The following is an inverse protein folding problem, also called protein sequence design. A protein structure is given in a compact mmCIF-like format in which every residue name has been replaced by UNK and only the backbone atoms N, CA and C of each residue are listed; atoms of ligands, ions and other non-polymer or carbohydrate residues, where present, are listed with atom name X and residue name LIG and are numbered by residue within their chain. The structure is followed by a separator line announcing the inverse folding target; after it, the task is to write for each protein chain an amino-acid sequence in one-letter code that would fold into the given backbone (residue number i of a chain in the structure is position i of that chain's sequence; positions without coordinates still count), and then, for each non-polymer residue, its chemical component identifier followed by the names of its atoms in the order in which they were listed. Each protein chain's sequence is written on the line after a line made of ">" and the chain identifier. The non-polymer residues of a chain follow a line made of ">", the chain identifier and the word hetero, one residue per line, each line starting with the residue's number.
data_IF_695893499687
#
_entry.id   IF_695893499687
#
_cell.length_a   1.000
_cell.length_b   1.000
_cell.length_c   1.000
_cell.angle_alpha   90.00
_cell.angle_beta   90.00
_cell.angle_gamma   90.00
#
_symmetry.space_group_name_H-M   'P 1'
#
loop_
_entity.id
_entity.type
_entity.pdbx_description
1 polymer ?
#
# COMPACT_ATOMS: atom_id res chain seq x y z
N UNK A 1 6.03 -5.40 -7.01
CA UNK A 1 7.33 -5.07 -6.20
C UNK A 1 7.24 -5.73 -4.54
N UNK A 2 8.02 -6.17 -4.18
CA UNK A 2 7.65 -7.06 -2.90
C UNK A 2 7.82 -8.53 -2.62
N UNK A 3 7.85 -9.02 -1.38
CA UNK A 3 8.06 -10.43 -1.29
C UNK A 3 7.46 -11.28 -1.96
N UNK A 4 7.65 -12.55 -2.84
CA UNK A 4 6.59 -13.32 -2.98
C UNK A 4 5.98 -14.55 -1.81
N UNK A 5 5.86 -13.80 -0.82
CA UNK A 5 5.25 -14.29 0.21
C UNK A 5 3.70 -15.39 0.31
N UNK A 6 3.21 -14.79 -0.35
CA UNK A 6 2.00 -15.16 -0.96
C UNK A 6 1.29 -16.45 -0.45
N UNK A 7 2.19 -17.33 -1.07
CA UNK A 7 2.10 -18.86 -1.14
C UNK A 7 2.46 -19.69 0.30
N UNK A 8 2.46 -18.63 1.31
CA UNK A 8 2.79 -19.33 2.66
C UNK A 8 2.02 -18.15 3.51
N UNK A 9 0.95 -17.71 3.48
CA UNK A 9 0.42 -16.83 3.86
C UNK A 9 -0.98 -17.49 3.54
N UNK A 10 -2.21 -17.80 4.10
CA UNK A 10 -3.36 -18.58 4.17
C UNK A 10 -4.25 -16.60 4.00
N UNK A 11 -4.77 -16.62 3.36
CA UNK A 11 -6.03 -15.38 3.23
C UNK A 11 -6.97 -15.92 3.24
N UNK A 12 -8.28 -15.18 4.37
CA UNK A 12 -9.44 -15.23 5.16
C UNK A 12 -10.42 -14.37 3.69
N UNK A 13 -11.06 -14.99 3.29
CA UNK A 13 -12.16 -13.65 2.72
C UNK A 13 -13.25 -13.19 3.43
N UNK A 14 -13.24 -12.05 3.39
CA UNK A 14 -14.16 -11.18 4.55
C UNK A 14 -15.22 -10.32 3.78
N UNK A 15 -15.93 -9.29 4.37
CA UNK A 15 -16.46 -8.58 4.03
C UNK A 15 -16.11 -6.87 5.09
N UNK A 16 -17.09 -5.84 4.12
CA UNK A 16 -16.77 -4.79 4.92
C UNK A 16 -17.53 -4.83 6.18
N UNK A 17 -18.44 -5.39 6.53
CA UNK A 17 -19.00 -5.76 7.48
C UNK A 17 -18.12 -6.42 8.81
N UNK A 18 -17.14 -6.83 8.43
CA UNK A 18 -16.22 -7.54 9.58
C UNK A 18 -15.39 -6.59 10.02
N UNK A 19 -15.06 -5.45 9.40
CA UNK A 19 -14.49 -4.35 9.22
C UNK A 19 -14.84 -3.31 10.29
N UNK A 20 -16.11 -3.52 10.66
CA UNK A 20 -17.45 -2.30 11.10
C UNK A 20 -16.38 -2.08 12.36
N UNK A 21 -16.30 -0.50 13.24
CA UNK A 21 -15.88 0.16 13.60
C UNK A 21 -14.35 0.48 14.04
N UNK A 22 -13.73 -0.69 13.23
CA UNK A 22 -12.44 -0.77 13.10
C UNK A 22 -11.19 0.35 12.38
N UNK A 23 -10.65 0.67 13.43
CA UNK A 23 -9.29 1.41 12.22
C UNK A 23 -8.42 0.93 11.69
N UNK A 24 -8.58 1.43 10.36
CA UNK A 24 -7.51 0.40 9.41
C UNK A 24 -6.79 1.47 9.13
N UNK A 25 -5.21 1.31 9.47
CA UNK A 25 -4.20 1.89 9.02
C UNK A 25 -3.65 1.59 7.37
N UNK A 26 -3.70 2.65 6.32
CA UNK A 26 -4.14 2.44 4.89
C UNK A 26 -2.31 3.05 4.75
N UNK A 27 -1.64 2.63 3.68
CA UNK A 27 -0.01 2.86 3.61
C UNK A 27 -0.87 4.21 2.00
N UNK A 28 -0.60 5.05 2.47
CA UNK A 28 -0.82 6.61 1.68
C UNK A 28 -0.24 6.21 -0.03
N UNK A 29 1.08 5.82 0.12
CA UNK A 29 2.06 5.84 -1.16
C UNK A 29 1.26 4.49 -2.23
N UNK A 30 1.08 3.07 -1.63
CA UNK A 30 0.74 2.54 -2.05
C UNK A 30 -0.80 2.62 -2.92
N UNK A 31 -2.07 3.36 -2.42
CA UNK A 31 -2.62 3.39 -2.24
C UNK A 31 -2.64 4.70 -3.82
N UNK A 32 -2.11 5.74 -3.66
CA UNK A 32 -1.84 6.30 -4.73
C UNK A 32 -1.32 5.84 -5.76
N UNK A 33 -0.14 5.10 -5.72
CA UNK A 33 0.08 4.40 -6.89
C UNK A 33 -0.90 3.66 -7.38
N UNK A 34 -1.82 2.94 -6.86
CA UNK A 34 -2.54 2.30 -7.43
C UNK A 34 -4.09 3.18 -8.23
N UNK A 35 -4.06 4.32 -7.56
CA UNK A 35 -5.13 5.07 -8.13
C UNK A 35 -4.60 5.68 -9.12
N UNK A 36 -3.38 6.21 -9.26
CA UNK A 36 -2.87 6.58 -10.63
C UNK A 36 -2.35 5.63 -11.49
N UNK A 37 -2.34 4.46 -11.02
CA UNK A 37 -2.67 3.24 -11.89
C UNK A 37 -3.58 2.77 -12.76
N UNK A 38 -4.39 2.99 -11.92
CA UNK A 38 -6.12 2.20 -12.14
C UNK A 38 -6.72 3.16 -12.29
N UNK A 39 -7.11 4.45 -12.26
CA UNK A 39 -7.83 5.02 -12.64
C UNK A 39 -7.83 6.51 -13.40
N UNK A 40 -8.18 5.48 -14.70
CA UNK A 40 -7.56 6.62 -15.79
C UNK A 40 -8.45 6.57 -16.77
N UNK A 41 -8.21 7.42 -18.20
CA UNK A 41 -9.06 7.33 -19.30
C UNK A 41 -9.20 6.06 -19.86
N UNK A 42 -10.33 6.30 -21.19
CA UNK A 42 -10.33 5.09 -22.07
C UNK A 42 -8.90 4.66 -22.60
N UNK A 43 -8.43 5.50 -23.33
CA UNK A 43 -7.54 5.59 -24.08
C UNK A 43 -5.89 5.18 -23.07
N UNK A 44 -5.90 5.08 -21.71
CA UNK A 44 -5.18 5.15 -21.01
C UNK A 44 -4.60 6.35 -20.03
N UNK A 45 -5.10 7.56 -20.65
CA UNK A 45 -4.05 8.60 -20.02
C UNK A 45 -5.05 8.96 -19.17
N UNK A 46 -3.94 9.28 -17.83
CA UNK A 46 -4.13 9.99 -16.49
C UNK A 46 -5.02 10.74 -16.93
N UNK A 47 -6.36 10.59 -15.73
CA UNK A 47 -7.58 11.39 -15.17
C UNK A 47 -6.59 13.22 -15.07
N UNK A 48 -7.04 14.48 -16.18
CA UNK A 48 -6.59 15.40 -15.81
C UNK A 48 -7.70 16.31 -15.82
N UNK A 49 -7.29 17.59 -15.02
CA UNK A 49 -8.16 18.72 -15.14
C UNK A 49 -7.90 19.46 -16.60
N UNK A 50 -8.93 20.06 -16.70
CA UNK A 50 -8.67 21.36 -18.06
C UNK A 50 -7.10 21.76 -18.22
N UNK A 51 -6.41 22.51 -17.18
CA UNK A 51 -5.13 22.51 -17.22
C UNK A 51 -3.97 21.67 -17.32
N UNK A 52 -4.33 20.12 -17.58
CA UNK A 52 -3.61 19.12 -17.53
C UNK A 52 -3.43 18.54 -16.65
N UNK A 53 -3.46 18.77 -15.36
CA UNK A 53 -2.86 18.14 -14.07
C UNK A 53 -3.69 17.27 -13.49
N UNK A 54 -2.93 16.00 -13.05
CA UNK A 54 -3.65 14.75 -12.93
C UNK A 54 -4.20 15.24 -11.30
N UNK A 55 -5.44 13.97 -11.51
CA UNK A 55 -6.49 14.52 -10.78
C UNK A 55 -6.80 12.68 -10.27
N UNK A 56 -6.00 11.50 -10.64
CA UNK A 56 -6.44 10.21 -10.34
C UNK A 56 -6.42 10.43 -9.11
N UNK A 57 -5.63 10.66 -8.41
CA UNK A 57 -5.27 10.57 -7.08
C UNK A 57 -6.77 10.85 -6.22
N UNK A 58 -6.71 12.39 -6.07
CA UNK A 58 -7.78 12.80 -6.01
C UNK A 58 -9.35 12.17 -5.86
N UNK A 59 -9.45 11.59 -6.86
CA UNK A 59 -10.21 11.10 -7.05
C UNK A 59 -10.52 9.55 -6.50
N UNK A 60 -9.49 8.96 -6.48
CA UNK A 60 -9.51 7.26 -6.04
C UNK A 60 -10.08 7.80 -4.25
N UNK A 61 -9.10 8.61 -4.31
CA UNK A 61 -9.19 9.07 -2.65
C UNK A 61 -10.11 9.54 -2.13
N UNK A 62 -10.96 10.34 -2.42
CA UNK A 62 -12.11 10.95 -2.00
C UNK A 62 -13.67 9.15 -2.06
N UNK A 63 -13.43 9.18 -3.19
CA UNK A 63 -13.98 7.73 -3.30
C UNK A 63 -13.85 7.02 -2.86
N UNK A 64 -12.89 6.47 -2.26
CA UNK A 64 -12.33 5.06 -1.77
C UNK A 64 -12.46 5.40 0.32
N UNK A 65 -12.22 6.78 0.35
CA UNK A 65 -12.15 7.20 1.88
C UNK A 65 -14.05 7.18 1.93
N UNK A 66 -14.34 7.41 1.31
CA UNK A 66 -16.41 7.50 1.31
C UNK A 66 -16.80 6.44 1.58
N UNK A 67 -16.40 5.29 0.67
CA UNK A 67 -16.29 3.67 0.72
C UNK A 67 -16.43 3.40 1.67
N UNK A 68 -15.36 3.55 2.51
CA UNK A 68 -15.03 2.98 3.84
C UNK A 68 -15.92 3.47 4.60
N UNK A 69 -15.74 5.24 4.83
CA UNK A 69 -16.48 5.19 5.88
C UNK A 69 -17.97 5.28 5.86
N UNK A 70 -18.43 4.76 4.95
CA UNK A 70 -19.90 4.53 4.54
C UNK A 70 -20.40 3.12 5.19
N UNK A 71 -19.11 2.19 4.93
CA UNK A 71 -19.04 1.05 5.92
C UNK A 71 -18.90 1.15 6.96
N UNK A 72 -18.64 1.98 7.79
CA UNK A 72 -18.58 2.86 9.31
C UNK A 72 -16.99 1.95 9.88
N UNK A 73 -15.74 1.92 8.53
CA UNK A 73 -14.55 1.69 8.71
C UNK A 73 -14.46 2.77 8.89
N UNK A 74 -12.69 3.42 10.02
CA UNK A 74 -12.02 4.48 10.67
C UNK A 74 -10.83 4.76 9.51
N UNK A 75 -10.64 4.91 8.44
CA UNK A 75 -9.47 4.95 7.63
C UNK A 75 -8.50 5.96 8.38
N UNK A 76 -7.21 5.49 8.95
CA UNK A 76 -6.65 6.46 8.43
C UNK A 76 -5.20 5.97 7.68
N UNK A 77 -4.44 7.18 7.51
CA UNK A 77 -3.54 7.39 6.15
C UNK A 77 -2.21 7.78 6.48
N UNK A 78 -1.13 6.24 6.23
CA UNK A 78 0.09 6.55 6.71
C UNK A 78 1.05 7.19 5.19
N UNK A 79 1.43 8.24 5.15
CA UNK A 79 2.50 8.66 4.08
C UNK A 79 4.13 8.83 5.11
N UNK A 80 4.67 8.40 3.86
CA UNK A 80 5.86 8.22 3.56
C UNK A 80 7.16 9.39 4.17
N UNK A 81 7.86 9.21 4.91
CA UNK A 81 9.09 10.57 5.33
C UNK A 81 10.10 10.26 4.66
N UNK A 82 11.27 10.34 4.82
CA UNK A 82 12.96 10.35 3.98
C UNK A 82 12.90 8.98 4.07
N UNK A 83 13.39 8.55 2.96
CA UNK A 83 13.99 7.64 2.62
C UNK A 83 14.76 7.01 2.97
N UNK A 84 15.13 5.99 3.19
CA UNK A 84 16.56 5.17 3.80
C UNK A 84 17.61 5.39 2.78
N UNK A 85 18.77 5.73 2.94
CA UNK A 85 19.97 5.68 2.22
C UNK A 85 19.77 4.46 1.39
N UNK A 86 19.48 3.14 1.94
CA UNK A 86 20.03 1.59 1.52
C UNK A 86 18.65 1.61 0.60
N UNK A 87 17.52 2.57 0.39
CA UNK A 87 16.49 2.68 -0.59
C UNK A 87 16.91 3.27 -2.15
N UNK A 88 18.16 3.90 -1.79
CA UNK A 88 18.43 5.22 -2.61
C UNK A 88 18.48 3.79 -4.20
N UNK A 89 19.18 2.79 -4.11
CA UNK A 89 19.26 2.03 -5.01
C UNK A 89 17.98 1.14 -5.58
N UNK A 90 17.20 1.01 -4.96
CA UNK A 90 15.86 0.83 -5.09
C UNK A 90 14.69 1.72 -5.98
N UNK A 91 15.05 3.05 -5.71
CA UNK A 91 14.75 4.15 -6.10
C UNK A 91 14.99 4.97 -7.73
N UNK A 92 16.27 4.60 -7.47
CA UNK A 92 16.66 5.08 -8.81
C UNK A 92 16.95 3.55 -10.20
N UNK A 93 16.34 2.31 -9.49
CA UNK A 93 16.25 1.06 -10.46
C UNK A 93 14.70 1.75 -10.98
N UNK A 94 13.36 1.56 -9.78
CA UNK A 94 12.29 2.27 -10.42
C UNK A 94 12.44 3.52 -11.00
N UNK A 95 13.42 4.55 -10.68
CA UNK A 95 13.33 5.73 -11.73
C UNK A 95 13.87 5.18 -13.38
N UNK A 96 14.57 4.39 -13.12
CA UNK A 96 15.43 3.51 -14.47
C UNK A 96 14.37 3.02 -15.79
N UNK A 97 13.63 2.24 -14.56
CA UNK A 97 12.22 1.26 -15.31
C UNK A 97 11.30 2.34 -16.27
N UNK A 98 11.03 3.46 -14.70
CA UNK A 98 10.07 4.26 -15.66
C UNK A 98 10.61 4.64 -16.50
N UNK A 99 11.85 5.57 -16.71
CA UNK A 99 12.37 5.89 -17.56
C UNK A 99 12.00 5.36 -18.99
N UNK A 100 12.36 3.75 -19.07
CA UNK A 100 11.79 2.60 -20.13
C UNK A 100 10.87 2.15 -20.43
N UNK A 101 9.99 2.26 -19.37
CA UNK A 101 8.53 2.45 -20.06
C UNK A 101 7.80 3.32 -20.38
N UNK A 102 8.49 4.73 -20.25
CA UNK A 102 8.06 6.00 -20.86
C UNK A 102 8.47 5.89 -22.26
N UNK A 103 9.80 5.68 -22.74
CA UNK A 103 10.41 5.00 -23.84
C UNK A 103 9.10 4.20 -25.01
N UNK A 104 8.95 3.20 -23.94
CA UNK A 104 8.48 2.03 -24.56
C UNK A 104 6.66 2.84 -25.01
N UNK A 105 6.32 3.45 -23.69
CA UNK A 105 4.77 4.01 -24.97
C UNK A 105 4.98 4.75 -25.33
N UNK A 106 5.57 5.61 -25.59
CA UNK A 106 5.63 6.26 -26.99
C UNK A 106 5.99 5.80 -28.17
N UNK A 107 6.94 4.82 -28.16
CA UNK A 107 6.76 4.06 -29.02
C UNK A 107 5.79 3.16 -29.55
N UNK A 108 4.84 2.80 -28.61
CA UNK A 108 3.39 1.85 -28.63
C UNK A 108 2.72 3.05 -29.36
N UNK A 109 2.53 4.25 -28.88
CA UNK A 109 1.38 5.30 -29.11
C UNK A 109 2.19 5.54 -30.78
N UNK A 110 3.23 5.48 -31.33
CA UNK A 110 3.39 6.08 -32.83
C UNK A 110 3.33 4.48 -33.56
N UNK A 111 3.21 3.42 -32.91
CA UNK A 111 2.78 2.01 -33.59
C UNK A 111 1.64 1.67 -33.50
N UNK A 112 0.33 2.72 -32.91
CA UNK A 112 -0.60 2.15 -32.97
C UNK A 112 -1.09 1.03 -32.03
N UNK A 113 -0.08 0.58 -30.91
CA UNK A 113 -0.42 -0.73 -30.33
C UNK A 113 -0.73 -0.10 -29.29
N UNK A 114 -2.15 -0.03 -28.98
CA UNK A 114 -3.17 0.54 -27.74
C UNK A 114 -2.71 -0.62 -26.64
N UNK A 115 -2.47 -1.52 -26.95
CA UNK A 115 -2.70 -2.86 -25.73
C UNK A 115 -1.61 -2.46 -25.10
N UNK A 116 -0.44 -2.34 -25.80
CA UNK A 116 0.98 -2.23 -24.87
C UNK A 116 1.05 -0.61 -24.71
N UNK A 117 0.79 0.40 -25.10
CA UNK A 117 0.78 1.65 -24.54
C UNK A 117 0.24 1.79 -23.26
N UNK A 118 -0.95 0.84 -22.72
CA UNK A 118 -1.65 1.19 -21.82
C UNK A 118 -1.30 0.55 -20.98
N UNK A 119 -0.51 -0.43 -21.55
CA UNK A 119 0.57 -1.84 -20.52
C UNK A 119 1.42 -0.82 -19.66
N UNK A 120 2.31 -0.13 -20.67
CA UNK A 120 3.08 0.74 -19.96
C UNK A 120 2.85 2.45 -19.40
N UNK A 121 2.24 3.27 -20.16
CA UNK A 121 1.57 4.17 -19.45
C UNK A 121 1.24 3.66 -18.10
N UNK A 122 0.88 2.90 -17.52
CA UNK A 122 0.40 2.60 -16.48
C UNK A 122 1.55 2.40 -15.56
N UNK A 123 2.72 2.11 -16.28
CA UNK A 123 4.39 1.81 -15.32
C UNK A 123 5.06 2.94 -15.54
N UNK A 124 4.49 4.72 -16.15
CA UNK A 124 5.02 5.77 -15.83
C UNK A 124 4.83 6.51 -14.75
N UNK A 125 3.69 5.94 -13.53
CA UNK A 125 3.31 7.08 -12.98
C UNK A 125 4.26 7.02 -11.86
N UNK A 126 4.27 8.30 -10.87
CA UNK A 126 4.91 8.87 -10.51
C UNK A 126 4.02 9.42 -9.14
N UNK A 127 4.21 9.22 -8.18
CA UNK A 127 3.29 10.40 -6.64
C UNK A 127 4.88 11.20 -6.72
N UNK A 128 4.33 12.48 -6.80
CA UNK A 128 5.26 13.66 -6.69
C UNK A 128 4.82 14.60 -5.31
N UNK A 129 5.46 15.00 -4.63
CA UNK A 129 5.46 16.19 -3.64
C UNK A 129 3.57 16.16 -3.66
N UNK A 130 3.85 17.04 -5.01
CA UNK A 130 2.57 17.82 -5.30
C UNK A 130 1.23 16.85 -5.05
N UNK A 131 1.64 16.00 -5.47
CA UNK A 131 0.48 14.50 -5.33
C UNK A 131 -0.02 14.50 -3.60
N UNK A 132 1.43 14.36 -2.66
CA UNK A 132 1.04 14.43 -2.27
C UNK A 132 0.56 15.26 -1.11
N UNK A 133 0.70 16.36 -1.08
CA UNK A 133 0.12 17.61 -0.57
C UNK A 133 -1.37 17.43 -0.66
N UNK A 134 -1.25 17.72 -1.94
CA UNK A 134 -2.83 18.03 -2.32
C UNK A 134 -3.77 16.80 -1.84
N UNK A 135 -3.23 15.07 -1.80
CA UNK A 135 -4.05 14.35 -1.15
C UNK A 135 -3.93 14.45 0.33
N UNK A 136 -3.62 15.14 1.34
CA UNK A 136 -3.11 15.12 2.87
C UNK A 136 -4.02 16.41 2.50
N UNK A 137 -3.97 17.50 1.87
CA UNK A 137 -5.02 18.70 2.05
C UNK A 137 -6.30 18.09 2.03
N UNK A 138 -6.59 17.40 1.22
CA UNK A 138 -8.01 16.55 1.06
C UNK A 138 -8.19 15.80 1.82
N UNK A 139 -7.64 14.88 2.49
CA UNK A 139 -7.99 13.98 3.71
C UNK A 139 -8.18 15.37 5.13
N UNK A 140 -7.50 15.91 5.21
CA UNK A 140 -8.02 17.28 5.90
C UNK A 140 -9.30 17.90 5.74
N UNK A 141 -9.56 17.97 5.10
CA UNK A 141 -10.73 18.76 4.26
C UNK A 141 -11.78 17.40 4.68
N UNK A 142 -11.51 16.56 4.10
CA UNK A 142 -12.60 15.44 4.89
C UNK A 142 -12.75 14.73 5.64
N UNK A 143 -12.09 15.55 7.10
CA UNK A 143 -11.62 15.03 8.61
C UNK A 143 -11.41 13.52 8.69
N UNK A 144 -10.04 13.11 7.74
CA UNK A 144 -9.78 11.58 7.99
C UNK A 144 -8.54 12.06 8.63
N UNK A 145 -8.00 11.45 9.68
CA UNK A 145 -6.32 11.25 10.08
C UNK A 145 -5.48 10.76 9.00
N UNK A 146 -4.04 11.49 9.38
CA UNK A 146 -2.92 11.33 8.29
C UNK A 146 -1.80 11.22 9.63
N UNK A 147 -0.94 10.39 9.22
CA UNK A 147 0.39 10.09 9.96
C UNK A 147 1.60 10.44 8.83
N UNK A 148 2.30 10.95 9.68
CA UNK A 148 3.89 11.35 8.63
C UNK A 148 4.68 10.23 9.49
N UNK A 149 5.00 9.10 8.53
CA UNK A 149 6.03 8.78 9.01
C UNK A 149 7.31 9.20 9.36
N UNK A 150 8.21 8.70 9.96
CA UNK A 150 9.68 9.49 10.33
C UNK A 150 10.25 8.61 9.21
N UNK A 151 10.02 7.65 8.27
CA UNK A 151 10.90 6.98 6.87
C UNK A 151 9.62 5.96 6.53
N UNK A 152 9.30 4.92 6.74
CA UNK A 152 8.31 4.08 5.76
C UNK A 152 6.77 4.17 6.64
N UNK A 153 5.92 4.63 5.80
CA UNK A 153 4.78 4.18 5.76
C UNK A 153 4.08 3.08 6.00
N UNK A 154 4.52 1.69 5.53
CA UNK A 154 4.17 0.77 6.07
C UNK A 154 5.17 0.30 7.55
N UNK A 155 5.80 0.87 7.81
CA UNK A 155 6.47 0.69 8.96
C UNK A 155 5.90 1.28 10.41
N UNK A 156 5.27 2.45 9.91
CA UNK A 156 4.85 3.05 10.84
C UNK A 156 3.33 2.58 11.43
N UNK A 157 2.90 2.43 9.76
CA UNK A 157 1.45 1.47 10.19
C UNK A 157 1.56 0.41 10.86
N UNK A 158 2.37 -0.35 10.12
CA UNK A 158 2.43 -1.78 10.94
C UNK A 158 2.98 -1.57 12.84
N UNK A 159 3.42 -0.60 12.94
CA UNK A 159 3.64 -0.39 14.57
C UNK A 159 2.91 0.03 15.22
N UNK A 160 1.73 1.30 14.55
CA UNK A 160 0.37 1.71 14.89
C UNK A 160 -0.27 0.15 15.40
N UNK A 161 -0.41 -0.75 14.47
CA UNK A 161 -1.59 -1.92 15.41
C UNK A 161 -0.74 -2.82 15.89
N UNK A 162 0.44 -2.71 16.02
CA UNK A 162 1.14 -3.92 17.13
C UNK A 162 1.26 -2.96 18.45
N UNK A 163 0.93 -1.68 18.83
CA UNK A 163 0.89 -0.71 19.29
C UNK A 163 -0.84 -1.06 20.18
N UNK A 164 -1.52 -1.49 19.39
CA UNK A 164 -3.02 -1.23 19.65
C UNK A 164 -4.30 -0.40 19.17
N UNK A 165 -3.17 0.87 18.63
CA UNK A 165 -3.86 1.95 18.32
C UNK A 165 -5.09 1.83 16.84
N UNK A 166 -4.77 0.49 16.22
CA UNK A 166 -5.70 0.21 15.21
C UNK A 166 -6.02 -1.28 14.76
N UNK A 167 -6.38 -2.26 14.08
CA UNK A 167 -6.69 -3.38 13.81
C UNK A 167 -5.79 -3.90 13.18
N UNK A 168 -5.62 -3.27 11.86
CA UNK A 168 -5.03 -3.79 10.44
C UNK A 168 -4.24 -2.77 9.80
N UNK A 169 -3.56 -3.12 9.03
CA UNK A 169 -2.93 -2.17 7.81
C UNK A 169 -3.62 -2.62 6.40
N UNK A 170 -3.96 -1.78 5.50
CA UNK A 170 -4.72 -2.06 4.70
C UNK A 170 -3.60 -1.68 3.46
N UNK A 171 -2.90 -2.67 3.36
CA UNK A 171 -1.80 -2.72 2.31
C UNK A 171 -2.09 -3.82 0.78
N UNK A 172 -1.50 -3.96 -0.07
CA UNK A 172 -1.06 -4.77 -1.16
C UNK A 172 0.25 -5.75 -0.49
N UNK A 173 1.06 -5.35 -0.31
CA UNK A 173 1.94 -5.56 -0.28
C UNK A 173 2.26 -6.44 1.28
N UNK A 174 2.93 -7.74 1.12
CA UNK A 174 3.37 -8.93 2.09
C UNK A 174 4.56 -7.87 3.33
N UNK A 175 4.80 -6.80 2.49
CA UNK A 175 6.07 -6.51 3.70
C UNK A 175 5.63 -6.00 5.38
N UNK A 176 4.47 -5.64 5.33
CA UNK A 176 3.87 -5.12 6.98
C UNK A 176 4.15 -6.34 8.01
N UNK A 177 3.90 -7.82 6.99
CA UNK A 177 4.15 -9.04 8.07
C UNK A 177 5.47 -9.80 8.27
N UNK A 178 6.25 -8.93 7.80
CA UNK A 178 7.78 -8.91 7.72
C UNK A 178 8.51 -7.85 8.55
N UNK A 179 7.97 -6.37 9.00
CA UNK A 179 7.44 -5.72 9.77
C UNK A 179 7.44 -5.98 11.08
N UNK A 180 6.35 -6.74 10.85
CA UNK A 180 5.51 -7.34 12.29
C UNK A 180 3.88 -6.66 12.17
N UNK A 181 3.18 -6.75 11.60
CA UNK A 181 2.28 -6.55 11.48
C UNK A 181 0.75 -7.64 11.88
N UNK A 182 0.57 -7.56 12.91
CA UNK A 182 -0.28 -8.46 13.38
C UNK A 182 -1.26 -8.98 12.28
N UNK A 183 -2.29 -8.01 11.73
CA UNK A 183 -3.17 -8.38 10.56
C UNK A 183 -3.18 -7.59 9.48
N UNK A 184 -3.12 -7.82 8.28
CA UNK A 184 -3.00 -7.43 6.49
C UNK A 184 -4.31 -7.27 6.44
N UNK A 185 -4.88 -6.48 5.75
CA UNK A 185 -6.24 -6.41 5.13
C UNK A 185 -5.52 -6.07 3.62
N UNK A 186 -5.65 -7.06 3.02
CA UNK A 186 -5.54 -7.06 1.57
C UNK A 186 -7.07 -6.41 0.79
N UNK A 187 -6.95 -5.40 -0.38
CA UNK A 187 -8.21 -5.37 -1.46
C UNK A 187 -9.10 -3.97 -0.79
N UNK A 188 -8.67 -3.98 0.43
CA UNK A 188 -9.37 -3.07 0.53
C UNK A 188 -9.91 -1.67 0.15
N UNK A 189 -8.95 -1.41 -0.81
CA UNK A 189 -9.00 -0.10 -1.40
C UNK A 189 -9.22 -0.41 -2.89
N UNK A 190 -9.52 -1.42 -3.42
CA UNK A 190 -9.69 -2.23 -4.70
C UNK A 190 -10.61 -1.72 -4.94
N UNK A 191 -10.87 -2.05 -6.59
CA UNK A 191 -12.51 -2.02 -7.21
C UNK A 191 -13.04 -3.03 -6.22
N UNK A 192 -14.78 -3.28 -6.35
CA UNK A 192 -15.56 -3.93 -6.25
C UNK A 192 -15.93 -5.19 -7.34
N UNK A 193 -15.46 -4.55 -8.40
CA UNK A 193 -15.36 -4.82 -9.86
C UNK A 193 -13.64 -4.99 -10.58
N UNK A 194 -13.24 -6.16 -10.82
CA UNK A 194 -12.18 -6.04 -11.35
C UNK A 194 -12.17 -6.96 -12.78
N UNK A 195 -11.93 -6.13 -14.05
CA UNK A 195 -11.83 -6.91 -15.91
C UNK A 195 -10.41 -7.69 -15.65
N UNK A 196 -11.26 -9.10 -15.88
CA UNK A 196 -9.91 -9.69 -16.43
C UNK A 196 -9.13 -9.49 -17.60
N UNK A 197 -7.65 -9.41 -17.28
CA UNK A 197 -6.66 -8.88 -18.70
C UNK A 197 -7.28 -10.13 -20.38
N UNK A 198 -7.43 -9.29 -20.85
CA UNK A 198 -7.93 -10.02 -22.77
C UNK A 198 -9.04 -10.65 -22.30
N UNK A 199 -10.04 -10.52 -21.62
CA UNK A 199 -11.37 -11.04 -21.34
C UNK A 199 -12.57 -10.05 -21.16
N UNK A 200 -13.88 -9.98 -21.96
CA UNK A 200 -14.91 -9.28 -21.50
C UNK A 200 -15.54 -9.73 -20.20
N UNK A 201 -14.73 -10.09 -18.70
CA UNK A 201 -15.29 -10.73 -17.70
C UNK A 201 -14.62 -9.67 -16.79
N UNK A 202 -15.75 -9.90 -15.49
CA UNK A 202 -15.48 -8.78 -14.50
C UNK A 202 -15.50 -10.41 -13.15
N UNK A 203 -14.39 -10.08 -12.34
CA UNK A 203 -14.29 -11.01 -10.97
C UNK A 203 -14.81 -10.13 -9.83
N UNK A 204 -15.60 -10.10 -9.28
CA UNK A 204 -15.72 -9.53 -7.78
C UNK A 204 -14.63 -9.86 -6.90
N UNK A 205 -14.50 -8.47 -6.15
CA UNK A 205 -12.67 -8.34 -5.41
C UNK A 205 -13.55 -8.14 -4.17
N UNK A 206 -13.07 -8.99 -2.99
CA UNK A 206 -13.63 -8.90 -1.79
C UNK A 206 -12.25 -8.59 -0.80
N UNK A 207 -11.90 -7.74 0.22
CA UNK A 207 -11.43 -7.65 0.89
C UNK A 207 -10.63 -8.83 1.72
N UNK A 208 -9.54 -9.24 1.82
CA UNK A 208 -9.13 -10.38 2.39
C UNK A 208 -8.31 -10.11 3.59
N UNK A 209 -8.10 -11.06 4.65
CA UNK A 209 -7.34 -10.51 6.24
C UNK A 209 -6.54 -11.49 6.22
N UNK A 210 -5.42 -11.43 6.31
CA UNK A 210 -4.32 -12.26 6.97
C UNK A 210 -3.34 -11.76 8.15
N UNK A 211 -3.83 -13.22 8.89
CA UNK A 211 -3.08 -12.82 9.81
C UNK A 211 -1.44 -13.53 10.51
N UNK A 212 -0.56 -12.56 10.95
CA UNK A 212 0.96 -12.88 11.02
C UNK A 212 1.46 -14.21 12.10
N UNK A 213 0.56 -14.12 13.13
CA UNK A 213 0.87 -15.07 14.19
C UNK A 213 0.59 -16.15 14.05
N UNK A 214 -0.87 -16.92 13.29
CA UNK A 214 -1.55 -18.12 12.73
C UNK A 214 -0.05 -18.44 11.83
N UNK A 215 -0.03 -17.68 10.99
CA UNK A 215 1.12 -18.11 9.81
C UNK A 215 2.51 -18.62 10.81
N UNK A 216 2.78 -17.83 11.09
CA UNK A 216 4.13 -17.96 12.31
C UNK A 216 4.02 -19.33 12.71
N UNK A 217 3.03 -19.28 13.86
CA UNK A 217 2.64 -20.94 14.59
C UNK A 217 2.83 -22.22 13.70
N UNK A 218 1.73 -22.17 12.46
CA UNK A 218 1.54 -23.52 11.76
C UNK A 218 2.74 -23.22 10.98
N UNK A 219 3.86 -22.79 10.35
CA UNK A 219 4.93 -22.51 9.74
C UNK A 219 6.06 -23.42 10.92
N UNK A 220 5.73 -23.00 12.39
CA UNK A 220 6.86 -23.26 13.31
C UNK A 220 8.04 -22.12 13.06
N UNK A 221 7.78 -20.82 13.13
CA UNK A 221 8.89 -20.07 12.20
C UNK A 221 9.02 -18.58 13.37
N UNK A 222 9.58 -18.07 14.03
CA UNK A 222 9.52 -16.55 14.47
C UNK A 222 9.36 -15.91 13.30
N UNK A 223 9.27 -14.12 13.27
CA UNK A 223 9.67 -13.07 12.72
C UNK A 223 10.58 -13.05 12.07
N UNK A 224 11.19 -13.07 12.92
CA UNK A 224 12.92 -12.63 12.62
C UNK A 224 12.99 -13.80 11.42
N UNK A 225 13.10 -15.02 11.71
CA UNK A 225 12.99 -16.41 10.62
C UNK A 225 12.39 -16.13 9.49
N UNK A 226 11.23 -15.27 9.81
CA UNK A 226 10.51 -14.92 8.50
C UNK A 226 11.42 -13.62 7.48
N UNK A 227 11.67 -13.05 8.16
CA UNK A 227 12.29 -11.69 7.92
C UNK A 227 13.59 -12.79 6.87
N UNK A 228 14.24 -13.73 7.23
CA UNK A 228 15.72 -14.29 6.99
C UNK A 228 15.15 -14.63 5.60
N UNK A 229 13.76 -15.65 5.68
CA UNK A 229 13.52 -16.54 4.57
C UNK A 229 12.88 -15.08 3.36
N UNK A 230 13.25 -13.82 3.94
CA UNK A 230 12.64 -12.67 2.93
C UNK A 230 13.54 -12.33 1.91
N UNK A 231 14.83 -12.16 3.10
CA UNK A 231 16.43 -12.15 2.57
C UNK A 231 16.68 -13.17 1.48
N UNK A 232 16.77 -14.31 2.09
CA UNK A 232 17.23 -15.30 0.94
C UNK A 232 16.72 -15.44 -0.61
N UNK A 233 15.32 -15.18 -0.22
CA UNK A 233 14.41 -14.65 -1.26
C UNK A 233 14.44 -13.98 -2.47
N UNK A 234 15.06 -12.79 -2.02
CA UNK A 234 15.52 -11.57 -2.57
C UNK A 234 14.11 -10.45 -1.91
N UNK A 235 14.45 -9.79 -1.66
CA UNK A 235 13.90 -8.17 -1.17
C UNK A 235 14.04 -7.25 -2.05
N UNK A 236 13.33 -5.88 -1.76
CA UNK A 236 13.85 -4.79 -2.50
C UNK A 236 15.06 -4.25 -2.23
N UNK A 237 15.72 -4.65 -1.42
CA UNK A 237 17.12 -4.60 -0.93
C UNK A 237 18.15 -5.16 -1.20
N UNK A 238 18.00 -6.71 -1.93
CA UNK A 238 18.61 -7.76 -2.04
C UNK A 238 18.18 -8.27 -3.22
N UNK A 239 18.94 -9.17 -3.89
CA UNK A 239 18.50 -10.03 -4.64
C UNK A 239 17.91 -11.22 -4.82
N UNK A 240 18.64 -11.86 -3.67
CA UNK A 240 18.32 -12.77 -3.17
C UNK A 240 19.07 -14.00 -3.90
N UNK A 241 19.24 -15.18 -3.45
CA UNK A 241 19.63 -16.28 -4.17
C UNK A 241 19.04 -17.43 -5.22
N UNK A 242 19.39 -17.55 -5.83
CA UNK A 242 19.05 -18.19 -7.30
C UNK A 242 18.28 -19.62 -7.29
N UNK A 243 17.10 -19.69 -7.45
CA UNK A 243 16.37 -20.98 -7.09
C UNK A 243 16.48 -20.94 -5.67
N UNK A 244 16.37 -20.02 -4.67
CA UNK A 244 15.48 -19.84 -3.27
C UNK A 244 14.30 -19.50 -3.31
N UNK A 245 13.16 -20.21 -3.02
CA UNK A 245 11.89 -19.87 -3.08
C UNK A 245 11.23 -20.25 -1.77
N UNK A 246 9.84 -19.32 -1.64
CA UNK A 246 9.33 -19.56 -0.23
C UNK A 246 9.57 -21.21 0.16
N UNK A 247 9.00 -22.40 -0.25
CA UNK A 247 9.09 -23.10 0.36
C UNK A 247 10.70 -24.15 0.97
N UNK A 248 11.67 -23.27 -0.24
CA UNK A 248 12.84 -23.90 0.15
C UNK A 248 13.66 -23.23 1.44
N UNK A 249 13.02 -21.89 1.02
CA UNK A 249 13.62 -20.77 2.44
C UNK A 249 13.25 -21.27 3.85
N UNK A 250 11.90 -21.69 3.55
CA UNK A 250 11.71 -22.53 5.15
C UNK A 250 12.22 -23.57 5.13
N UNK A 251 12.23 -24.54 4.24
CA UNK A 251 12.81 -25.51 4.71
C UNK A 251 14.28 -25.44 5.10
N UNK A 252 14.75 -24.53 4.84
CA UNK A 252 16.80 -24.23 4.84
C UNK A 252 16.44 -23.44 5.83
N UNK A 253 15.76 -22.66 6.48
CA UNK A 253 15.76 -21.65 8.08
C UNK A 253 15.33 -22.40 8.74
N UNK A 254 14.22 -23.45 8.48
CA UNK A 254 14.08 -24.60 9.44
C UNK A 254 15.29 -25.77 9.68
N UNK A 255 15.83 -25.77 9.07
CA UNK A 255 17.26 -26.79 9.61
C UNK A 255 18.18 -25.99 10.07
N UNK A 256 18.18 -24.77 9.66
CA UNK A 256 20.10 -23.77 10.10
C UNK A 256 19.86 -23.01 11.20
N UNK A 257 18.47 -22.86 11.33
CA UNK A 257 18.07 -21.45 12.45
C UNK A 257 17.71 -20.32 11.85
N UNK A 258 19.00 -19.78 10.95
CA UNK A 258 19.03 -18.51 10.45
C UNK A 258 19.59 -18.57 9.02
N UNK A 259 19.64 -17.49 8.61
CA UNK A 259 20.62 -16.72 6.96
C UNK A 259 21.62 -17.37 7.14
N UNK A 260 22.69 -16.83 8.24
CA UNK A 260 24.10 -16.64 8.53
C UNK A 260 24.41 -18.33 8.50
N UNK A 261 23.81 -19.05 9.15
CA UNK A 261 24.46 -20.51 8.96
C UNK A 261 23.32 -21.20 7.81
N UNK A 262 22.72 -21.34 7.17
CA UNK A 262 22.16 -21.17 5.53
C UNK A 262 23.35 -21.01 4.41
N UNK A 263 23.56 -19.47 4.25
CA UNK A 263 24.97 -19.66 3.63
C UNK A 263 25.99 -19.93 3.94
N UNK A 264 26.61 -20.04 5.46
CA UNK A 264 27.82 -20.80 5.29
C UNK A 264 27.97 -22.50 4.97
N UNK A 265 26.49 -22.90 5.08
CA UNK A 265 25.81 -24.27 4.77
C UNK A 265 25.83 -24.71 3.18
N UNK A 266 25.55 -23.63 2.32
CA UNK A 266 25.40 -23.85 0.59
C UNK A 266 26.32 -23.19 0.20
N UNK A 267 27.00 -22.38 0.52
CA UNK A 267 28.39 -21.73 -0.08
C UNK A 267 28.20 -21.07 -1.63
N UNK A 268 27.14 -19.98 -1.32
CA UNK A 268 26.96 -19.16 -2.65
C UNK A 268 27.55 -18.00 -2.80
N UNK A 269 28.01 -17.55 -4.05
CA UNK A 269 28.93 -15.97 -4.03
C UNK A 269 27.73 -15.28 -4.12
N UNK A 270 26.17 -15.64 -4.61
CA UNK A 270 25.34 -15.11 -5.20
C UNK A 270 24.71 -14.45 -3.41
N UNK A 271 24.52 -14.83 -2.08
CA UNK A 271 24.27 -14.56 -0.84
C UNK A 271 24.70 -13.32 -0.87
N UNK A 272 23.61 -12.31 0.22
CA UNK A 272 24.55 -11.18 0.50
C UNK A 272 25.37 -11.18 1.61
N UNK A 273 26.38 -10.43 1.72
CA UNK A 273 27.31 -10.46 2.51
C UNK A 273 26.18 -10.22 4.46
N UNK A 274 27.15 -10.79 5.35
CA UNK A 274 26.81 -10.75 6.69
C UNK A 274 25.91 -9.42 7.36
N UNK A 275 26.92 -8.11 6.49
CA UNK A 275 26.39 -7.01 7.04
C UNK A 275 25.55 -6.56 6.03
N UNK A 276 25.35 -7.03 5.15
CA UNK A 276 23.88 -6.54 4.10
C UNK A 276 23.12 -6.93 4.90
N UNK A 277 22.98 -8.30 5.37
CA UNK A 277 21.79 -9.21 5.90
C UNK A 277 21.80 -8.24 7.45
N UNK A 278 22.66 -8.09 8.43
CA UNK A 278 22.23 -7.29 9.22
C UNK A 278 21.65 -5.91 9.13
N UNK A 279 22.21 -5.08 8.31
CA UNK A 279 21.30 -4.01 7.85
C UNK A 279 19.73 -4.56 7.38
N UNK A 280 19.67 -5.22 6.54
CA UNK A 280 18.00 -5.22 5.78
C UNK A 280 17.39 -5.90 6.86
N UNK A 281 18.01 -6.60 7.91
CA UNK A 281 17.20 -7.39 9.27
C UNK A 281 16.62 -5.94 10.14
N UNK A 282 17.76 -5.24 10.32
CA UNK A 282 17.36 -4.59 11.27
C UNK A 282 16.35 -3.31 10.34
N UNK A 283 16.39 -3.25 9.10
CA UNK A 283 15.09 -2.41 8.82
C UNK A 283 13.64 -2.71 8.89
N UNK A 284 13.28 -4.39 8.92
CA UNK A 284 12.33 -4.37 9.01
C UNK A 284 11.73 -4.52 10.31
N UNK A 285 12.96 -5.39 11.32
CA UNK A 285 13.00 -5.65 13.03
C UNK A 285 12.76 -4.09 13.69
N UNK A 286 13.40 -3.11 13.63
CA UNK A 286 13.41 -1.78 13.99
C UNK A 286 13.36 -0.76 13.43
N UNK A 287 12.33 -0.52 12.32
CA UNK A 287 12.07 0.51 11.86
C UNK A 287 12.33 1.81 12.31
N UNK A 288 12.65 2.86 12.05
CA UNK A 288 12.45 3.96 12.82
C UNK A 288 10.95 4.49 12.60
N UNK A 289 9.84 4.51 13.55
CA UNK A 289 9.07 4.97 13.43
C UNK A 289 8.51 6.01 14.81
N UNK A 290 7.23 7.13 14.94
CA UNK A 290 7.15 7.63 15.85
C UNK A 290 6.03 7.72 16.62
N UNK A 291 5.52 8.04 17.69
CA UNK A 291 4.60 8.19 18.55
C UNK A 291 3.53 9.13 18.56
N UNK A 292 4.47 10.35 17.69
CA UNK A 292 3.94 11.56 17.44
C UNK A 292 2.80 11.66 16.41
N UNK A 293 1.70 11.28 16.88
CA UNK A 293 0.46 11.56 16.09
C UNK A 293 -0.58 11.06 16.65
N UNK A 294 -2.16 11.47 16.70
CA UNK A 294 -3.35 12.16 17.04
C UNK A 294 -4.32 11.05 15.89
N UNK A 295 -4.77 10.31 16.64
CA UNK A 295 -6.55 9.95 15.42
C UNK A 295 -8.03 10.44 15.52
N UNK A 296 -8.03 11.29 15.22
CA UNK A 296 -9.08 11.96 15.55
C UNK A 296 -9.85 12.23 14.12
N UNK A 297 -11.13 11.88 14.12
CA UNK A 297 -11.92 11.86 12.50
C UNK A 297 -13.18 12.71 13.03
N UNK A 298 -13.15 13.88 12.07
CA UNK A 298 -14.20 14.88 11.66
C UNK A 298 -15.27 14.99 10.51
N UNK A 299 -16.21 16.34 10.85
CA UNK A 299 -17.08 15.95 9.37
C UNK A 299 -16.66 16.65 8.57
N UNK A 300 -16.51 16.34 6.96
CA UNK A 300 -16.00 17.15 6.19
C UNK A 300 -16.57 18.72 6.05
N UNK A 301 -15.48 19.65 5.78
CA UNK A 301 -15.87 20.82 5.64
C UNK A 301 -16.08 21.04 4.44
N UNK A 302 -17.78 20.75 3.67
CA UNK A 302 -18.28 20.89 2.40
C UNK A 302 -17.67 22.00 1.74
N UNK A 303 -17.96 23.19 2.29
CA UNK A 303 -17.39 24.34 1.46
C UNK A 303 -15.85 24.40 0.94
N UNK A 304 -14.98 24.05 1.87
CA UNK A 304 -13.82 23.80 1.25
C UNK A 304 -13.08 22.54 0.56
N UNK A 305 -14.75 21.42 0.38
CA UNK A 305 -14.41 20.45 -0.06
C UNK A 305 -15.10 20.88 -1.86
N UNK A 306 -16.01 21.54 -2.04
CA UNK A 306 -16.32 21.80 -3.08
C UNK A 306 -15.56 23.09 -3.63
N UNK A 307 -14.99 24.16 -3.15
CA UNK A 307 -14.10 24.67 -3.51
C UNK A 307 -12.85 24.01 -4.03
N UNK A 308 -12.60 23.25 -3.35
CA UNK A 308 -11.27 22.94 -3.96
C UNK A 308 -11.36 21.46 -4.75
N UNK A 309 -12.23 20.89 -5.18
CA UNK A 309 -12.76 20.19 -5.91
C UNK A 309 -13.47 20.27 -6.91
N UNK A 310 -14.26 21.29 -7.01
CA UNK A 310 -15.18 21.84 -8.25
C UNK A 310 -14.37 23.24 -8.78
N UNK A 311 -13.77 23.94 -8.35
CA UNK A 311 -13.00 25.20 -8.72
C UNK A 311 -11.80 25.10 -9.22
N UNK A 312 -11.31 24.26 -8.40
CA UNK A 312 -9.25 24.25 -8.94
C UNK A 312 -9.49 22.85 -9.62
N UNK A 313 -10.29 21.38 -9.64
CA UNK A 313 -10.16 20.20 -9.89
C UNK A 313 -11.11 20.06 -11.60
N UNK A 314 -12.42 20.71 -10.95
CA UNK A 314 -13.45 20.39 -11.95
C UNK A 314 -13.84 19.39 -11.85
N UNK A 315 -14.13 18.96 -10.38
CA UNK A 315 -14.98 17.96 -10.33
C UNK A 315 -16.60 18.14 -10.51
N UNK A 316 -17.49 17.36 -10.63
CA UNK A 316 -18.53 17.69 -10.73
C UNK A 316 -19.28 17.87 -9.37
N UNK A 317 -20.07 19.11 -8.82
CA UNK A 317 -20.42 19.57 -7.85
C UNK A 317 -21.82 18.21 -7.55
N UNK A 318 -22.61 18.16 -8.23
CA UNK A 318 -23.64 16.77 -7.85
C UNK A 318 -22.73 15.21 -7.84
N UNK A 319 -21.72 15.13 -8.20
CA UNK A 319 -20.88 14.27 -7.40
C UNK A 319 -20.22 14.02 -6.56
N UNK A 320 -19.71 15.06 -6.02
CA UNK A 320 -19.10 15.77 -4.87
C UNK A 320 -20.57 15.50 -3.71
N UNK A 321 -21.61 16.13 -4.03
CA UNK A 321 -22.74 16.39 -3.26
C UNK A 321 -23.23 14.59 -2.88
N UNK A 322 -23.55 13.87 -3.75
CA UNK A 322 -23.44 12.48 -3.67
C UNK A 322 -22.79 12.03 -2.80
N UNK A 323 -21.66 12.12 -2.64
CA UNK A 323 -20.58 11.29 -1.94
C UNK A 323 -20.21 11.96 -0.32
N UNK A 324 -20.60 13.38 -0.25
CA UNK A 324 -20.85 13.96 0.80
C UNK A 324 -21.52 12.94 1.75
N UNK A 325 -22.57 12.56 1.37
CA UNK A 325 -23.96 11.68 2.30
C UNK A 325 -23.63 10.20 2.85
N UNK A 326 -21.84 10.17 1.92
CA UNK A 326 -21.43 9.03 2.50
C UNK A 326 -20.62 9.13 3.78
N UNK A 327 -20.06 10.21 4.00
CA UNK A 327 -19.29 10.26 5.53
C UNK A 327 -20.49 11.14 6.55
N UNK A 328 -21.91 10.72 6.60
CA UNK A 328 -22.76 10.65 7.12
C UNK A 328 -22.58 10.12 8.79
N UNK A 329 -21.81 8.61 8.83
CA UNK A 329 -21.63 7.86 10.08
C UNK A 329 -20.63 8.74 10.76
N UNK A 330 -19.51 9.67 10.23
CA UNK A 330 -18.61 9.98 11.51
C UNK A 330 -19.32 10.18 12.22
N UNK A 331 -20.17 11.54 12.00
CA UNK A 331 -21.41 11.70 13.19
C UNK A 331 -21.97 10.49 14.51
N UNK A 332 -21.72 9.55 14.26
CA UNK A 332 -22.09 8.13 14.94
C UNK A 332 -20.72 7.63 15.94
N UNK A 333 -20.04 7.49 14.66
CA UNK A 333 -18.40 7.67 15.41
C UNK A 333 -17.62 8.43 16.76
N UNK A 334 -17.95 9.73 16.73
CA UNK A 334 -17.97 10.52 17.86
C UNK A 334 -18.68 10.14 19.00
N UNK A 335 -19.65 9.96 19.10
CA UNK A 335 -20.64 9.12 19.79
C UNK A 335 -20.26 7.90 20.52
N UNK A 336 -19.41 7.25 20.19
CA UNK A 336 -18.85 5.81 20.67
C UNK A 336 -17.74 6.40 21.74
N UNK A 337 -16.78 7.60 20.91
CA UNK A 337 -15.72 7.66 21.29
C UNK A 337 -15.70 8.68 23.15
N UNK A 338 -16.61 8.90 22.89
CA UNK A 338 -17.21 9.97 24.42
C UNK A 338 -18.03 9.23 25.58
N UNK A 339 -18.01 7.74 25.42
CA UNK A 339 -18.29 7.05 26.53
C UNK A 339 -17.51 5.70 26.95
N UNK A 340 -16.11 6.10 27.38
CA UNK A 340 -15.29 5.57 27.93
C UNK A 340 -14.36 6.28 29.02
#
# INVERSE_FOLDING_TARGET
>A
MGVKLGSLFPSEQISFKDLHDRIIVIDAYNVLHQFLATIRQRDGTALKNADGKITSHLSGLFYRSANLVQNKIKPVYVFDGKPHELKQETIDERNRRRLQAEKDWKDALEKGDTAKARVKAQQTSRVTDEIVEQSKTLLEILGIPYVQAPEEGEAQASYMVRKGDAYGVGSQDFDCLLIGSPVLIRNLTSSSKRKLPGKKAYVKVHPERIYLNQTLDKLGISQKQLVDMAILMGTDFNEGIKGIGPKKSLKLIKKNGNIENVISTIGSDEAPTFEKIKKIRSMFLNPKTTDDYELSWSQPDEQKLVYFLSEKYQFSEKRIESMLKKFEPIKEMKKQQTLF
#
